data_IF_506095967700
#
_entry.id   IF_506095967700
#
_cell.length_a   1.000
_cell.length_b   1.000
_cell.length_c   1.000
_cell.angle_alpha   90.00
_cell.angle_beta   90.00
_cell.angle_gamma   90.00
#
_symmetry.space_group_name_H-M   'P 1'
#
loop_
_entity.id
_entity.type
_entity.pdbx_description
1 polymer ?
#
# COMPACT_ATOMS: atom_id res chain seq x y z
N UNK A 1 10.07 -7.53 0.26
CA UNK A 1 9.17 -6.96 1.80
C UNK A 1 8.41 -6.86 2.36
N UNK A 2 8.07 -7.09 3.54
CA UNK A 2 6.80 -7.41 4.24
C UNK A 2 5.95 -6.76 4.26
N UNK A 3 4.36 -6.85 3.83
CA UNK A 3 3.46 -6.26 4.22
C UNK A 3 2.07 -6.71 4.61
N UNK A 4 1.49 -6.03 5.62
CA UNK A 4 -0.30 -6.50 5.91
C UNK A 4 -1.15 -6.75 4.54
N UNK A 5 -1.58 -7.93 4.54
CA UNK A 5 -2.52 -8.30 3.46
C UNK A 5 -3.97 -7.85 4.33
N UNK A 6 -4.92 -6.65 3.63
CA UNK A 6 -6.52 -6.61 4.08
C UNK A 6 -7.43 -8.22 4.27
N UNK A 7 -7.37 -8.99 2.81
CA UNK A 7 -8.03 -10.30 3.05
C UNK A 7 -7.61 -11.26 3.63
N UNK A 8 -6.12 -11.17 3.79
CA UNK A 8 -6.30 -12.64 4.89
C UNK A 8 -5.69 -12.03 6.05
N UNK A 9 -5.85 -10.96 6.54
CA UNK A 9 -5.69 -10.93 7.52
C UNK A 9 -3.94 -11.53 8.61
N UNK A 10 -3.16 -11.29 7.65
CA UNK A 10 -1.87 -11.62 7.84
C UNK A 10 -0.94 -11.18 6.86
N UNK A 11 0.64 -11.31 7.43
CA UNK A 11 1.76 -10.46 6.78
C UNK A 11 2.29 -11.22 5.86
N UNK A 12 2.69 -10.71 4.68
CA UNK A 12 3.00 -11.50 3.42
C UNK A 12 4.02 -11.04 2.88
N UNK A 13 5.12 -11.62 2.23
CA UNK A 13 6.32 -11.10 1.53
C UNK A 13 6.09 -11.64 -0.04
N UNK A 14 6.68 -10.25 -0.12
CA UNK A 14 6.64 -10.01 -1.62
C UNK A 14 6.57 -11.10 -2.52
N UNK A 15 8.06 -11.38 -2.32
CA UNK A 15 8.41 -12.94 -2.77
C UNK A 15 7.78 -14.28 -2.86
N UNK A 16 6.30 -14.00 -1.74
CA UNK A 16 5.80 -15.10 -1.60
C UNK A 16 4.31 -15.06 -2.27
N UNK A 17 4.24 -13.96 -2.97
CA UNK A 17 3.03 -13.36 -4.30
C UNK A 17 2.07 -14.62 -4.58
N UNK A 18 1.70 -15.01 -4.34
CA UNK A 18 0.21 -16.20 -4.42
C UNK A 18 -1.17 -16.14 -3.90
N UNK A 19 -1.76 -15.14 -3.55
CA UNK A 19 -2.80 -14.77 -2.77
C UNK A 19 -3.90 -13.77 -4.07
N UNK A 20 -4.56 -15.00 -4.67
CA UNK A 20 -5.68 -14.35 -5.54
C UNK A 20 -6.70 -13.66 -4.97
N UNK A 21 -7.29 -13.81 -3.56
CA UNK A 21 -7.84 -12.12 -2.42
C UNK A 21 -7.26 -11.17 -2.81
N UNK A 22 -5.67 -11.24 -2.11
CA UNK A 22 -5.42 -9.79 -2.59
C UNK A 22 -4.70 -9.02 -4.04
N UNK A 23 -5.08 -10.16 -4.74
CA UNK A 23 -4.97 -9.24 -6.59
C UNK A 23 -6.02 -8.93 -6.81
N UNK A 24 -7.60 -9.56 -6.05
CA UNK A 24 -8.60 -8.88 -6.23
C UNK A 24 -9.01 -7.82 -5.38
N UNK A 25 -8.17 -7.62 -4.58
CA UNK A 25 -8.46 -6.18 -3.48
C UNK A 25 -7.45 -5.28 -4.32
N UNK A 26 -6.24 -5.29 -5.04
CA UNK A 26 -5.72 -4.08 -5.82
C UNK A 26 -6.67 -3.98 -7.04
N UNK A 27 -7.31 -4.97 -7.86
CA UNK A 27 -7.74 -4.91 -8.74
C UNK A 27 -8.66 -3.79 -8.70
N UNK A 28 -9.68 -3.63 -7.36
CA UNK A 28 -10.35 -2.81 -7.03
C UNK A 28 -9.71 -1.19 -6.39
N UNK A 29 -8.65 -0.82 -6.14
CA UNK A 29 -7.47 0.39 -6.58
C UNK A 29 -7.23 0.86 -7.89
N UNK A 30 -7.73 0.08 -8.62
CA UNK A 30 -6.89 0.16 -9.90
C UNK A 30 -7.82 2.17 -10.31
N UNK A 31 -6.54 2.67 -10.41
CA UNK A 31 -6.59 4.19 -10.70
C UNK A 31 -6.69 5.15 -9.79
N UNK A 32 -6.30 4.44 -8.40
CA UNK A 32 -6.59 5.24 -7.08
C UNK A 32 -5.60 5.75 -6.67
N UNK A 33 -5.47 6.25 -6.24
CA UNK A 33 -4.28 6.44 -5.07
C UNK A 33 -3.94 5.68 -3.93
N UNK A 34 -2.89 5.30 -3.64
CA UNK A 34 -2.26 3.92 -2.82
C UNK A 34 -1.43 4.71 -2.18
N UNK A 35 -1.42 4.78 -0.87
CA UNK A 35 -0.61 5.11 0.34
C UNK A 35 0.25 3.60 0.54
N UNK A 36 1.30 3.70 0.47
CA UNK A 36 2.55 2.53 1.64
C UNK A 36 2.77 3.54 2.79
N UNK A 37 2.15 3.13 4.05
CA UNK A 37 2.69 3.66 4.91
C UNK A 37 3.17 2.43 6.17
N UNK A 38 4.24 3.05 6.69
CA UNK A 38 4.40 1.71 7.77
C UNK A 38 5.16 2.46 9.42
N UNK A 39 4.71 2.09 10.69
CA UNK A 39 4.43 2.83 11.73
C UNK A 39 5.50 2.57 12.38
N UNK A 40 6.11 3.14 13.10
CA UNK A 40 7.71 3.19 13.41
C UNK A 40 8.03 1.74 14.55
N UNK A 41 7.00 1.52 15.21
CA UNK A 41 6.91 -0.09 15.81
C UNK A 41 6.54 -1.35 14.86
N UNK A 42 6.21 -1.08 13.56
CA UNK A 42 6.04 -2.25 12.96
C UNK A 42 7.11 -2.32 12.09
N UNK A 43 7.00 -3.63 11.52
CA UNK A 43 8.06 -4.15 10.59
C UNK A 43 7.29 -4.38 9.04
N UNK A 44 6.39 -4.63 8.92
CA UNK A 44 5.37 -4.71 7.51
C UNK A 44 5.02 -3.41 7.52
N UNK A 45 5.15 -3.11 5.76
CA UNK A 45 3.97 -2.28 5.25
C UNK A 45 2.35 -2.21 5.21
N UNK A 46 1.58 -1.14 5.00
CA UNK A 46 0.18 -1.19 4.69
C UNK A 46 0.08 -0.65 3.64
N UNK A 47 -1.14 -1.18 2.97
CA UNK A 47 -1.19 -0.75 1.65
C UNK A 47 -2.60 0.13 2.21
N UNK A 48 -2.96 1.41 2.13
CA UNK A 48 -4.34 2.08 2.53
C UNK A 48 -4.74 2.83 1.00
N UNK A 49 -5.95 3.29 0.83
CA UNK A 49 -6.43 4.06 0.30
C UNK A 49 -5.90 5.98 0.53
N UNK A 50 -6.39 6.75 -0.13
CA UNK A 50 -6.17 8.15 0.28
C UNK A 50 -7.42 8.30 1.22
N UNK A 51 -8.60 8.13 1.21
CA UNK A 51 -9.67 8.14 2.32
C UNK A 51 -9.11 7.37 3.62
N UNK A 52 -8.43 6.73 3.63
CA UNK A 52 -8.22 5.36 4.90
C UNK A 52 -6.70 5.83 5.17
N UNK A 53 -5.94 6.83 4.84
CA UNK A 53 -5.29 7.99 4.94
C UNK A 53 -5.42 9.10 5.68
N UNK A 54 -6.64 9.69 4.96
CA UNK A 54 -7.22 10.82 6.19
C UNK A 54 -8.05 10.54 6.96
N UNK A 55 -8.52 9.20 7.40
CA UNK A 55 -9.30 9.04 8.40
C UNK A 55 -8.69 8.82 9.41
N UNK A 56 -7.34 8.12 9.16
CA UNK A 56 -5.87 7.97 10.00
C UNK A 56 -5.30 8.83 10.71
N UNK A 57 -5.35 10.11 9.70
CA UNK A 57 -4.70 11.64 10.59
C UNK A 57 -5.57 12.22 10.99
N UNK A 58 -6.55 12.31 10.80
CA UNK A 58 -8.11 13.22 11.49
C UNK A 58 -7.98 12.50 12.87
N UNK A 59 -8.14 11.45 12.88
CA UNK A 59 -8.09 10.53 14.83
C UNK A 59 -7.17 10.76 15.49
N UNK A 60 -6.01 10.77 14.89
CA UNK A 60 -4.40 10.70 16.25
C UNK A 60 -3.26 11.28 14.77
N UNK A 61 -2.46 11.71 15.61
CA UNK A 61 -1.18 11.88 14.70
C UNK A 61 -0.57 10.89 14.68
N UNK A 62 0.21 10.14 13.54
CA UNK A 62 0.76 8.90 12.55
C UNK A 62 2.30 9.71 13.07
N UNK A 63 2.76 8.30 13.67
CA UNK A 63 4.06 8.39 13.71
C UNK A 63 4.26 6.96 12.76
N UNK A 64 4.94 7.11 11.66
CA UNK A 64 5.60 6.58 11.16
C UNK A 64 6.90 6.82 10.57
N UNK A 65 7.47 5.07 10.57
CA UNK A 65 8.74 5.19 9.79
C UNK A 65 8.76 5.42 8.78
N UNK A 66 7.90 5.47 7.75
CA UNK A 66 8.14 5.53 6.13
C UNK A 66 6.66 5.15 5.73
N UNK A 67 6.80 6.75 4.96
CA UNK A 67 5.47 6.90 3.96
C UNK A 67 5.62 7.52 2.99
N UNK A 68 4.71 6.51 1.70
CA UNK A 68 4.81 7.31 0.37
C UNK A 68 3.55 6.85 -0.24
N UNK A 69 3.34 7.66 -1.56
CA UNK A 69 2.19 7.11 -2.01
C UNK A 69 2.20 7.07 -3.83
N UNK A 70 0.99 6.07 -4.04
CA UNK A 70 1.36 6.26 -5.84
C UNK A 70 0.02 6.88 -6.13
N UNK A 71 -0.07 7.33 -7.30
CA UNK A 71 -1.26 7.76 -8.45
C UNK A 71 -1.75 7.21 -9.56
N UNK A 72 -2.04 6.97 -10.05
CA UNK A 72 -2.72 6.35 -11.14
C UNK A 72 -2.49 4.80 -10.80
N UNK A 73 -2.97 3.85 -10.04
CA UNK A 73 -2.60 2.50 -10.18
C UNK A 73 -3.31 1.88 -10.50
N UNK A 74 -1.85 1.11 -11.45
CA UNK A 74 -2.12 -0.32 -12.21
C UNK A 74 -1.90 -1.42 -11.47
N UNK A 75 -2.96 -2.32 -11.43
CA UNK A 75 -2.86 -3.59 -10.33
C UNK A 75 -2.47 -4.66 -11.49
N UNK A 76 -2.07 -4.97 -12.75
CA UNK A 76 -1.19 -5.33 -13.39
C UNK A 76 -0.03 -5.67 -13.26
N UNK A 77 0.31 -4.96 -12.84
CA UNK A 77 2.03 -4.42 -12.91
C UNK A 77 2.44 -4.18 -11.73
N UNK A 78 1.23 -3.62 -10.65
CA UNK A 78 1.65 -3.31 -9.21
C UNK A 78 2.62 -1.58 -9.31
N UNK A 79 2.38 -1.18 -10.51
CA UNK A 79 3.12 0.40 -11.08
C UNK A 79 2.12 1.44 -10.45
N UNK A 80 2.46 2.92 -10.32
CA UNK A 80 1.98 3.61 -10.27
C UNK A 80 3.18 4.89 -10.45
N UNK A 81 2.43 6.11 -10.45
CA UNK A 81 2.91 7.07 -10.37
C UNK A 81 3.50 7.93 -8.86
N UNK A 82 4.95 7.64 -8.59
CA UNK A 82 5.55 7.54 -6.72
C UNK A 82 5.03 9.56 -6.79
N UNK A 83 5.45 9.73 -5.62
CA UNK A 83 5.24 10.69 -5.08
C UNK A 83 7.11 12.09 -5.99
N UNK A 84 7.64 10.97 -6.63
CA UNK A 84 8.47 12.14 -7.92
C UNK A 84 8.31 12.40 -9.12
N UNK A 85 6.83 11.74 -9.09
CA UNK A 85 6.32 11.87 -10.82
C UNK A 85 6.88 10.71 -11.68
N UNK A 86 7.55 9.56 -11.35
CA UNK A 86 7.89 8.88 -11.88
C UNK A 86 7.19 7.20 -11.60
N UNK A 87 7.07 6.82 -13.05
CA UNK A 87 6.17 5.29 -12.75
C UNK A 87 7.40 4.11 -11.72
N UNK A 88 6.39 3.76 -10.77
CA UNK A 88 7.58 3.14 -10.01
C UNK A 88 6.74 1.55 -9.58
N UNK A 89 7.10 0.58 -9.22
CA UNK A 89 6.39 -0.23 -8.63
C UNK A 89 6.24 -0.01 -7.19
N UNK A 90 4.78 -0.45 -6.28
CA UNK A 90 4.72 0.13 -4.84
C UNK A 90 5.38 -1.27 -4.13
N UNK A 91 6.08 -1.82 -4.66
CA UNK A 91 6.39 -2.95 -4.02
C UNK A 91 8.57 -2.21 -3.33
N UNK A 92 8.69 -1.12 -4.50
CA UNK A 92 9.96 -0.34 -4.31
C UNK A 92 10.68 -0.03 -3.41
#
# INVERSE_FOLDING_TARGET
MDFYCPPCLKIVNQQKLKCNKLATHFISLKGKRIWRIRYLNRYAYQYITECQYEELVRDQPLILANATYWDDFNPHDYTGLDAKGSRSSIFA
#
